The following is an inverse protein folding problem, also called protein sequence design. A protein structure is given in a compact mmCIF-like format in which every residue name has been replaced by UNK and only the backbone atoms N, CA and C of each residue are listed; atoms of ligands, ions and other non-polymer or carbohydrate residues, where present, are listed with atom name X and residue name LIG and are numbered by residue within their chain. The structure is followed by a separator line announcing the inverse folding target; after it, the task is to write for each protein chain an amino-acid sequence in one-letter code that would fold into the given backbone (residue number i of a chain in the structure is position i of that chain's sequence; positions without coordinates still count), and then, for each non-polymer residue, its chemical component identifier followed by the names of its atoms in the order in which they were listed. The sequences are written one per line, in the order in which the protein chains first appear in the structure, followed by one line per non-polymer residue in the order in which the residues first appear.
data_IF_177053436946
#
_entry.id   IF_177053436946
#
_cell.length_a   1.000
_cell.length_b   1.000
_cell.length_c   1.000
_cell.angle_alpha   90.00
_cell.angle_beta   90.00
_cell.angle_gamma   90.00
#
_symmetry.space_group_name_H-M   'P 1'
#
loop_
_entity.id
_entity.type
_entity.pdbx_description
1 polymer ?
#
# COMPACT_ATOMS: atom_id res chain seq x y z
N UNK A 1 22.84 12.51 -9.50
CA UNK A 1 22.62 11.40 -9.60
C UNK A 1 23.33 10.57 -10.08
N UNK A 2 23.95 9.19 -9.62
CA UNK A 2 24.85 8.65 -10.21
C UNK A 2 24.78 7.80 -11.26
N UNK A 3 25.30 7.98 -12.36
CA UNK A 3 24.75 7.29 -13.43
C UNK A 3 25.64 6.02 -13.47
N UNK A 4 26.43 5.81 -12.88
CA UNK A 4 26.84 4.33 -12.67
C UNK A 4 26.38 3.15 -11.43
N UNK A 5 25.43 3.60 -10.50
CA UNK A 5 25.01 3.31 -9.57
C UNK A 5 23.53 2.41 -10.40
N UNK A 6 23.85 1.11 -9.71
CA UNK A 6 22.82 -0.15 -9.94
C UNK A 6 21.20 0.61 -9.34
N UNK A 7 20.20 0.38 -10.56
CA UNK A 7 18.87 0.67 -10.01
C UNK A 7 18.29 0.44 -9.05
N UNK A 8 18.62 -0.72 -8.35
CA UNK A 8 18.10 -0.73 -6.83
C UNK A 8 19.02 -0.47 -6.21
N UNK A 9 19.73 0.19 -5.86
CA UNK A 9 20.23 0.66 -4.84
C UNK A 9 19.61 1.95 -4.16
N UNK A 10 19.18 3.00 -4.67
CA UNK A 10 18.26 4.09 -4.68
C UNK A 10 17.43 3.34 -3.42
N UNK A 11 16.45 2.21 -4.54
CA UNK A 11 15.72 1.62 -3.54
C UNK A 11 15.73 1.13 -2.49
N UNK A 12 16.87 0.90 -2.22
CA UNK A 12 17.35 -0.21 -0.53
C UNK A 12 17.12 1.23 0.12
N UNK A 13 18.01 2.18 -0.51
CA UNK A 13 18.10 2.96 0.78
C UNK A 13 16.99 3.93 1.34
N UNK A 14 16.03 3.88 -0.31
CA UNK A 14 15.23 4.81 0.54
C UNK A 14 13.99 3.77 1.56
N UNK A 15 13.94 2.37 1.51
CA UNK A 15 13.27 1.55 2.15
C UNK A 15 14.14 1.20 3.63
N UNK A 16 15.31 1.61 3.54
CA UNK A 16 16.04 1.44 4.64
C UNK A 16 15.42 2.83 5.80
N UNK A 17 15.52 3.61 5.18
CA UNK A 17 15.19 5.19 5.16
C UNK A 17 13.73 5.24 5.90
N UNK A 18 12.94 4.50 5.22
CA UNK A 18 11.81 4.81 5.51
C UNK A 18 10.82 3.95 6.42
N UNK A 19 12.31 2.66 6.44
CA UNK A 19 12.02 2.02 8.31
C UNK A 19 12.43 2.60 9.15
N UNK A 20 13.50 3.53 9.04
CA UNK A 20 13.81 4.07 10.13
C UNK A 20 12.88 5.63 10.53
N UNK A 21 12.55 5.90 9.45
CA UNK A 21 11.49 7.13 9.98
C UNK A 21 10.01 6.57 10.55
N UNK A 22 9.74 5.10 9.98
CA UNK A 22 8.16 4.55 10.95
C UNK A 22 8.58 4.60 12.34
N UNK A 23 10.27 4.04 12.61
CA UNK A 23 10.03 3.15 14.05
C UNK A 23 10.75 4.84 14.89
N UNK A 24 10.81 6.07 14.11
CA UNK A 24 10.53 7.44 14.81
C UNK A 24 9.02 8.32 15.11
N UNK A 25 8.21 7.35 14.35
CA UNK A 25 6.70 7.66 14.07
C UNK A 25 6.53 9.03 13.20
N UNK A 26 7.49 8.98 12.03
CA UNK A 26 7.39 9.58 11.24
C UNK A 26 7.11 8.97 9.79
N UNK A 27 5.57 8.76 9.99
CA UNK A 27 5.10 7.49 8.84
C UNK A 27 4.98 8.13 7.60
N UNK A 28 4.33 8.96 7.51
CA UNK A 28 4.35 9.72 6.00
C UNK A 28 5.21 9.91 5.39
N UNK A 29 6.38 10.40 5.96
CA UNK A 29 7.53 10.57 5.25
C UNK A 29 7.93 9.42 4.96
N UNK A 30 7.76 8.25 5.60
CA UNK A 30 8.42 7.01 5.41
C UNK A 30 7.64 6.73 4.25
N UNK A 31 6.04 6.65 4.19
CA UNK A 31 5.45 6.23 2.94
C UNK A 31 5.94 7.34 1.58
N UNK A 32 6.08 8.24 1.67
CA UNK A 32 6.91 8.98 0.31
C UNK A 32 8.28 8.15 -0.07
N UNK A 33 8.72 7.64 1.31
CA UNK A 33 9.92 6.61 0.27
C UNK A 33 9.68 5.63 0.22
N UNK A 34 8.69 4.74 0.52
CA UNK A 34 8.33 3.49 -0.01
C UNK A 34 7.38 4.00 -1.33
N UNK A 35 7.10 4.90 -1.69
CA UNK A 35 5.97 4.98 -2.61
C UNK A 35 7.29 5.26 -3.78
N UNK A 36 8.60 6.16 -3.98
CA UNK A 36 9.39 6.45 -4.65
C UNK A 36 9.92 4.98 -4.99
N UNK A 37 10.21 4.15 -4.07
CA UNK A 37 10.73 3.09 -4.53
C UNK A 37 9.51 1.95 -4.89
N UNK A 38 8.43 2.09 -4.97
CA UNK A 38 7.24 0.91 -5.74
C UNK A 38 7.40 1.60 -7.14
N UNK A 39 7.70 2.94 -6.62
CA UNK A 39 7.70 3.56 -8.32
C UNK A 39 8.63 3.21 -9.32
N UNK A 40 10.00 3.02 -8.50
CA UNK A 40 10.65 2.59 -9.71
C UNK A 40 10.67 1.02 -9.78
N UNK A 41 9.48 -0.05 -9.52
CA UNK A 41 9.81 -1.25 -10.02
C UNK A 41 10.43 -2.02 -9.34
N UNK A 42 10.74 -2.02 -8.52
CA UNK A 42 11.59 -2.52 -6.69
C UNK A 42 11.23 -4.33 -6.91
N UNK A 43 12.03 -4.94 -7.20
CA UNK A 43 12.08 -6.56 -7.19
C UNK A 43 12.29 -7.16 -6.00
N UNK A 44 11.84 -6.20 -4.74
CA UNK A 44 11.72 -6.90 -3.20
C UNK A 44 9.84 -6.51 -3.00
N UNK A 45 9.68 -7.24 -1.82
CA UNK A 45 8.22 -7.26 -0.95
C UNK A 45 8.61 -6.42 0.08
N UNK A 46 10.17 -5.53 0.45
CA UNK A 46 9.55 -4.70 1.56
C UNK A 46 9.02 -3.38 1.57
N UNK A 47 8.84 -2.92 0.55
CA UNK A 47 8.15 -1.42 0.51
C UNK A 47 7.01 -1.42 0.07
N UNK A 48 6.50 -2.68 -0.35
CA UNK A 48 5.23 -3.15 -0.81
C UNK A 48 4.69 -3.30 0.10
N UNK A 49 5.11 -4.58 0.86
CA UNK A 49 4.08 -5.02 2.48
C UNK A 49 4.19 -4.22 3.17
N UNK A 50 4.93 -2.93 3.53
CA UNK A 50 4.82 -1.66 4.72
C UNK A 50 3.73 -1.15 3.97
N UNK A 51 3.42 -0.44 2.64
CA UNK A 51 2.61 -0.02 2.06
C UNK A 51 1.33 -0.09 1.89
N UNK A 52 1.50 -1.58 2.38
CA UNK A 52 0.02 -2.05 2.20
C UNK A 52 -0.40 -2.17 3.66
N UNK A 53 0.33 -2.55 4.63
CA UNK A 53 -0.28 -2.83 5.58
C UNK A 53 -0.46 -1.44 6.09
N UNK A 54 0.20 -0.01 6.07
CA UNK A 54 0.14 1.48 6.25
C UNK A 54 -1.29 1.16 5.62
N UNK A 55 -1.20 1.21 4.80
CA UNK A 55 -2.93 1.82 3.65
C UNK A 55 -4.03 1.00 4.35
N UNK A 56 -3.66 -0.28 4.53
CA UNK A 56 -5.13 -1.14 5.23
C UNK A 56 -5.64 -0.46 6.82
N UNK A 57 -4.27 -0.53 7.38
CA UNK A 57 -4.18 0.14 8.85
C UNK A 57 -5.16 1.27 8.30
N UNK A 58 -5.03 2.01 7.57
CA UNK A 58 -5.63 3.76 7.41
C UNK A 58 -6.91 3.31 6.81
N UNK A 59 -7.48 2.52 6.58
CA UNK A 59 -8.94 1.97 5.63
C UNK A 59 -8.68 2.46 3.88
N UNK A 60 -7.60 3.24 3.53
CA UNK A 60 -7.06 3.48 2.16
C UNK A 60 -6.90 2.40 1.10
N UNK A 61 -8.32 1.99 0.95
CA UNK A 61 -8.50 -0.07 0.18
C UNK A 61 -7.96 0.63 -1.19
N UNK A 62 -8.34 1.65 -1.89
CA UNK A 62 -7.78 2.10 -3.07
C UNK A 62 -6.23 2.32 -3.12
N UNK A 63 -5.79 2.57 -2.25
CA UNK A 63 -3.88 2.05 -2.45
C UNK A 63 -3.85 0.86 -1.94
N UNK A 64 -4.40 0.12 -0.97
CA UNK A 64 -3.83 -1.17 -1.01
C UNK A 64 -3.91 -2.17 -2.05
N UNK A 65 -4.76 -1.76 -3.28
CA UNK A 65 -5.17 -2.52 -4.63
C UNK A 65 -4.26 -1.83 -5.48
N UNK A 66 -4.24 -0.52 -5.28
CA UNK A 66 -2.95 -0.42 -6.27
C UNK A 66 -1.40 -0.33 -5.77
N UNK A 67 -1.11 -0.77 -4.91
CA UNK A 67 -0.04 -1.38 -4.45
C UNK A 67 0.03 -2.79 -4.46
N UNK A 68 -1.10 -3.14 -4.07
CA UNK A 68 -0.76 -5.06 -3.99
C UNK A 68 -0.89 -4.93 -5.50
N UNK A 69 -1.56 -4.40 -6.41
CA UNK A 69 -0.92 -4.93 -8.13
C UNK A 69 0.31 -4.65 -8.59
N UNK A 70 0.66 -3.33 -8.14
CA UNK A 70 1.89 -2.98 -8.63
C UNK A 70 3.09 -4.01 -8.14
N UNK A 71 2.70 -5.00 -6.60
CA UNK A 71 3.62 -5.50 -6.33
C UNK A 71 3.49 -7.11 -7.06
N UNK A 72 2.22 -7.23 -7.55
CA UNK A 72 2.30 -8.30 -8.50
C UNK A 72 2.99 -8.42 -9.44
N UNK A 73 3.06 -6.93 -9.87
CA UNK A 73 3.82 -7.26 -11.48
C UNK A 73 5.27 -7.15 -11.08
N UNK A 74 6.07 -6.26 -10.09
CA UNK A 74 7.09 -6.58 -10.24
C UNK A 74 8.51 -6.76 -8.90
N UNK A 75 7.34 -7.69 -8.66
CA UNK A 75 8.02 -8.81 -7.10
C UNK A 75 8.22 -9.83 -7.60
N UNK A 76 8.92 -10.93 -8.56
CA UNK A 76 9.46 -11.94 -8.94
C UNK A 76 10.51 -13.03 -8.22
N UNK A 77 11.50 -12.15 -7.19
CA UNK A 77 11.86 -13.17 -6.85
C UNK A 77 11.30 -13.99 -5.31
N UNK A 78 10.04 -13.64 -5.10
CA UNK A 78 9.55 -14.17 -3.75
C UNK A 78 7.69 -14.58 -4.48
N UNK A 79 7.40 -15.89 -4.49
CA UNK A 79 6.74 -16.10 -5.59
C UNK A 79 5.61 -16.34 -4.25
N UNK A 80 6.06 -16.89 -3.00
CA UNK A 80 5.16 -17.01 -1.94
C UNK A 80 4.30 -15.93 -1.32
N UNK A 81 4.98 -14.32 -1.81
CA UNK A 81 4.31 -13.11 -1.88
C UNK A 81 2.98 -13.08 -2.67
N UNK A 82 3.14 -13.68 -3.38
CA UNK A 82 2.17 -13.07 -4.48
C UNK A 82 0.47 -13.42 -4.13
N UNK A 83 0.69 -14.67 -3.66
CA UNK A 83 -0.75 -15.22 -2.86
C UNK A 83 -1.01 -14.56 -2.11
N UNK A 84 0.12 -13.92 -0.95
CA UNK A 84 -0.42 -12.68 0.03
C UNK A 84 -0.76 -11.16 -0.84
N UNK A 85 -0.23 -11.16 -1.36
CA UNK A 85 -0.92 -9.91 -2.37
C UNK A 85 -2.13 -9.67 -3.29
N UNK A 86 -2.17 -10.93 -3.68
CA UNK A 86 -3.59 -11.31 -3.97
C UNK A 86 -4.70 -11.22 -3.07
N UNK A 87 -4.34 -12.37 -2.06
CA UNK A 87 -5.44 -11.64 -0.69
C UNK A 87 -6.04 -10.55 -0.22
N UNK A 88 -4.50 -9.72 -0.30
CA UNK A 88 -4.90 -8.20 0.51
C UNK A 88 -5.20 -7.66 -0.65
N UNK A 89 -5.30 -8.19 -2.03
CA UNK A 89 -5.82 -6.78 -2.91
C UNK A 89 -7.37 -7.07 -2.98
N UNK A 90 -7.58 -8.70 -3.02
CA UNK A 90 -8.94 -9.31 -2.89
C UNK A 90 -10.10 -8.96 -1.43
N UNK A 91 -9.09 -8.74 -0.33
CA UNK A 91 -9.88 -8.38 0.70
C UNK A 91 -10.05 -6.53 1.08
N UNK A 92 -9.27 -6.22 0.12
CA UNK A 92 -8.88 -4.43 -0.01
C UNK A 92 -10.45 -4.15 -1.00
N UNK A 93 -10.51 -4.80 -2.41
CA UNK A 93 -11.71 -4.39 -2.89
C UNK A 93 -13.27 -4.81 -2.23
N UNK A 94 -12.83 -5.82 -1.60
CA UNK A 94 -14.25 -6.33 -0.46
C UNK A 94 -14.53 -5.12 0.34
N UNK A 95 -13.49 -4.61 0.99
CA UNK A 95 -13.54 -3.52 2.25
C UNK A 95 -14.62 -2.49 1.33
N UNK A 96 -13.65 -1.91 0.01
CA UNK A 96 -14.14 -1.08 -0.49
C UNK A 96 -15.49 -1.00 -0.85
N UNK A 97 -15.90 -1.99 -2.09
CA UNK A 97 -17.40 -2.44 -1.93
C UNK A 97 -18.08 -2.18 -0.90
N UNK A 98 -17.88 -2.39 0.62
CA UNK A 98 -18.71 -2.18 1.45
C UNK A 98 -18.63 -1.11 2.09
N UNK A 99 -17.65 -0.09 1.67
CA UNK A 99 -17.66 1.17 2.62
C UNK A 99 -18.56 2.07 2.01
N UNK A 100 -19.73 2.33 2.50
CA UNK A 100 -20.45 3.57 1.73
C UNK A 100 -19.65 4.65 1.24
N UNK A 101 -19.71 5.28 0.06
CA UNK A 101 -19.73 6.18 -0.34
C UNK A 101 -20.02 8.04 1.00
N UNK A 102 -19.38 8.93 0.86
CA UNK A 102 -19.55 9.37 1.96
C UNK A 102 -21.05 9.90 1.94
N UNK A 103 -21.57 10.12 0.63
CA UNK A 103 -22.90 10.52 0.45
C UNK A 103 -23.99 9.91 1.08
N UNK A 104 -23.66 8.50 0.85
CA UNK A 104 -24.53 7.07 1.18
C UNK A 104 -24.26 6.85 2.32
N UNK A 105 -23.17 7.57 3.06
CA UNK A 105 -22.99 6.72 4.77
C UNK A 105 -23.78 8.10 5.51
N UNK A 106 -23.35 9.20 4.73
CA UNK A 106 -24.30 9.98 5.62
C UNK A 106 -25.83 10.39 5.58
N UNK A 107 -26.21 9.09 4.25
CA UNK A 107 -27.88 9.17 4.57
C UNK A 107 -28.12 7.95 5.21
N UNK A 108 -27.26 6.83 5.34
CA UNK A 108 -27.79 5.74 6.24
C UNK A 108 -27.06 6.28 7.97
N UNK A 109 -26.44 7.45 8.22
CA UNK A 109 -26.37 7.82 9.24
C UNK A 109 -27.96 8.60 9.41
N UNK A 110 -28.28 9.39 8.92
CA UNK A 110 -29.64 10.44 9.02
C UNK A 110 -30.89 9.03 8.94
N UNK A 111 -31.05 8.35 8.36
CA UNK A 111 -32.09 7.28 8.67
C UNK A 111 -31.98 6.13 9.08
N UNK A 112 -33.14 6.35 9.70
CA UNK A 112 -32.94 5.24 10.85
C UNK A 112 -33.15 4.11 10.63
N UNK A 113 -32.40 3.80 9.35
CA UNK A 113 -32.23 2.85 8.79
C UNK A 113 -33.81 2.03 8.92
N UNK A 114 -33.88 2.05 8.91
CA UNK A 114 -35.34 1.63 8.95
C UNK A 114 -35.71 1.71 8.07
N UNK A 115 -35.84 2.53 8.59
CA UNK A 115 -36.43 2.25 7.96
C UNK A 115 -36.48 1.99 7.11
N UNK A 116 -36.70 2.80 7.34
CA UNK A 116 -36.70 1.97 7.58
C UNK A 116 -36.47 1.52 7.14
#
# INVERSE_FOLDING_TARGET
MDPNRPAGVDAVHRFLRGQNLEQLGRTDEAVTLYEQAVSGGFDSPGPYDRLIQIYSHRAQHGEVIRVADAALIAVHTHADKREWYDRMRTAAERAAANVPPASAKDRAASEPRSTL
#
